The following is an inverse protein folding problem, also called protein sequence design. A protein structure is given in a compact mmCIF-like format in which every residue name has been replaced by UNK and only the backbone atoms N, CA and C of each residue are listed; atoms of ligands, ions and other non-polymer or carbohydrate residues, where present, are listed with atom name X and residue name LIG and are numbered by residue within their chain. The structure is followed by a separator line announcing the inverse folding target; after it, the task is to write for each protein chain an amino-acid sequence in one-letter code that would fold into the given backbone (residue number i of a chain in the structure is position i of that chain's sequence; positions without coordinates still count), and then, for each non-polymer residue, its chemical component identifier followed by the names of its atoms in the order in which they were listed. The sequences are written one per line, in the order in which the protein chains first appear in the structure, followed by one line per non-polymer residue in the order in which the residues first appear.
data_IF_556935685523
#
_entry.id   IF_556935685523
#
_cell.length_a   1.000
_cell.length_b   1.000
_cell.length_c   1.000
_cell.angle_alpha   90.00
_cell.angle_beta   90.00
_cell.angle_gamma   90.00
#
_symmetry.space_group_name_H-M   'P 1'
#
loop_
_entity.id
_entity.type
_entity.pdbx_description
1 polymer ?
#
# COMPACT_ATOMS: atom_id res chain seq x y z
N UNK A 1 -18.49 13.10 -13.07
CA UNK A 1 -18.09 12.57 -11.88
C UNK A 1 -17.15 13.06 -10.80
N UNK A 2 -17.27 13.71 -10.05
CA UNK A 2 -16.07 14.04 -8.64
C UNK A 2 -16.29 12.88 -7.51
N UNK A 3 -14.73 13.04 -7.42
CA UNK A 3 -14.38 12.28 -6.63
C UNK A 3 -13.48 13.04 -5.79
N UNK A 4 -13.18 12.62 -4.32
CA UNK A 4 -12.27 13.90 -3.73
C UNK A 4 -10.65 12.77 -3.71
N UNK A 5 -9.79 13.41 -3.15
CA UNK A 5 -8.57 12.73 -3.45
C UNK A 5 -7.77 11.36 -3.01
N UNK A 6 -8.72 11.12 -2.08
CA UNK A 6 -8.75 10.06 -1.48
C UNK A 6 -9.42 8.88 -2.64
N UNK A 7 -10.77 9.13 -2.97
CA UNK A 7 -11.26 7.96 -3.77
C UNK A 7 -10.09 7.90 -5.10
N UNK A 8 -9.86 9.25 -5.56
CA UNK A 8 -9.14 8.91 -6.81
C UNK A 8 -7.54 8.19 -6.44
N UNK A 9 -7.08 8.12 -5.62
CA UNK A 9 -5.90 7.42 -5.23
C UNK A 9 -6.46 5.31 -5.03
N UNK A 10 -7.44 5.27 -4.65
CA UNK A 10 -8.09 4.10 -4.35
C UNK A 10 -8.37 3.47 -5.88
N UNK A 11 -9.29 4.19 -6.32
CA UNK A 11 -9.44 4.06 -8.21
C UNK A 11 -8.86 4.08 -8.87
N UNK A 12 -7.35 4.62 -9.07
CA UNK A 12 -6.32 4.47 -9.70
C UNK A 12 -5.64 3.31 -9.45
N UNK A 13 -5.45 2.74 -8.15
CA UNK A 13 -4.98 1.54 -7.74
C UNK A 13 -5.99 0.16 -8.37
N UNK A 14 -7.24 0.77 -8.20
CA UNK A 14 -7.80 -0.51 -9.07
C UNK A 14 -7.88 -0.94 -10.53
N UNK A 15 -8.21 0.61 -11.06
CA UNK A 15 -7.86 0.62 -12.27
C UNK A 15 -6.27 0.19 -12.88
N UNK A 16 -5.31 0.43 -12.26
CA UNK A 16 -4.08 -0.51 -12.85
C UNK A 16 -3.96 -1.61 -12.28
N UNK A 17 -5.00 -2.40 -11.96
CA UNK A 17 -5.17 -4.07 -11.84
C UNK A 17 -4.65 -3.98 -10.13
N UNK A 18 -4.54 -3.31 -9.52
CA UNK A 18 -4.08 -3.71 -7.96
C UNK A 18 -4.91 -4.26 -7.35
N UNK A 19 -5.07 -5.85 -6.69
CA UNK A 19 -5.80 -5.95 -5.94
C UNK A 19 -5.53 -6.20 -4.22
N UNK A 20 -4.27 -6.13 -4.06
CA UNK A 20 -4.19 -6.51 -2.23
C UNK A 20 -3.07 -4.92 -2.14
N UNK A 21 -3.31 -4.50 -0.86
CA UNK A 21 -2.55 -3.36 -0.30
C UNK A 21 -1.92 -3.61 0.85
N UNK A 22 -0.89 -3.61 1.06
CA UNK A 22 -0.33 -4.32 3.02
C UNK A 22 -0.12 -2.52 3.62
N UNK A 23 -0.39 -2.67 4.64
CA UNK A 23 -0.37 -1.39 5.26
C UNK A 23 -0.76 -1.43 6.64
N UNK A 24 -0.57 -0.29 7.38
CA UNK A 24 -1.08 -0.34 8.95
C UNK A 24 -1.73 1.60 8.92
N UNK A 25 -3.15 1.50 9.00
CA UNK A 25 -3.76 3.18 9.96
C UNK A 25 -2.74 3.77 10.39
N UNK A 26 -3.07 5.09 9.81
CA UNK A 26 -2.76 6.22 10.39
C UNK A 26 -3.13 7.77 10.33
N UNK A 27 -3.01 8.97 11.03
CA UNK A 27 -3.93 9.91 10.88
C UNK A 27 -3.68 10.54 9.69
N UNK A 28 -3.02 10.42 9.13
CA UNK A 28 -2.70 11.24 7.41
C UNK A 28 -3.17 10.14 6.69
N UNK A 29 -3.30 9.07 6.70
CA UNK A 29 -3.85 8.27 5.82
C UNK A 29 -5.58 7.98 5.57
N UNK A 30 -6.10 8.37 6.96
CA UNK A 30 -7.45 8.28 7.10
C UNK A 30 -8.77 8.33 6.16
N UNK A 31 -8.64 9.19 5.15
CA UNK A 31 -9.26 9.88 3.88
C UNK A 31 -9.22 8.56 3.11
N UNK A 32 -8.12 8.10 2.71
CA UNK A 32 -7.46 6.77 1.91
C UNK A 32 -7.94 5.80 2.39
N UNK A 33 -8.18 5.08 3.62
CA UNK A 33 -8.60 4.13 4.53
C UNK A 33 -10.06 4.04 4.55
N UNK A 34 -10.24 5.10 4.58
CA UNK A 34 -12.10 5.51 4.57
C UNK A 34 -12.66 5.19 3.22
N UNK A 35 -11.77 6.03 1.75
CA UNK A 35 -12.27 5.30 0.49
C UNK A 35 -11.69 3.93 -0.02
N UNK A 36 -11.01 3.38 0.77
CA UNK A 36 -10.76 1.57 1.15
C UNK A 36 -11.98 1.02 1.32
N UNK A 37 -12.38 1.09 2.39
CA UNK A 37 -13.77 0.37 3.24
C UNK A 37 -15.18 0.96 2.50
N UNK A 38 -15.21 1.87 1.17
CA UNK A 38 -16.06 1.78 0.82
C UNK A 38 -16.36 1.15 -0.67
N UNK A 39 -15.17 0.45 -0.74
CA UNK A 39 -15.48 -0.34 -2.26
C UNK A 39 -14.68 -2.01 -2.28
N UNK A 40 -15.02 -2.55 -3.16
CA UNK A 40 -14.57 -3.97 -3.08
C UNK A 40 -13.47 -4.09 -4.14
N UNK A 41 -13.06 -3.42 -4.82
CA UNK A 41 -11.88 -4.13 -5.62
C UNK A 41 -10.10 -4.37 -5.26
N UNK A 42 -9.98 -2.92 -3.99
CA UNK A 42 -8.87 -3.57 -3.92
C UNK A 42 -8.71 -4.04 -2.53
N UNK A 43 -8.27 -4.92 -1.93
CA UNK A 43 -8.14 -5.53 -0.74
C UNK A 43 -6.98 -4.77 0.40
N UNK A 44 -6.93 -4.27 1.57
CA UNK A 44 -6.41 -3.78 2.33
C UNK A 44 -5.99 -5.09 3.24
N UNK A 45 -4.52 -5.33 3.38
CA UNK A 45 -4.33 -6.37 4.12
C UNK A 45 -3.58 -5.78 5.37
N UNK A 46 -4.08 -5.56 6.43
CA UNK A 46 -3.07 -5.30 7.46
C UNK A 46 -2.37 -5.82 7.95
N UNK A 47 -1.13 -5.58 8.16
CA UNK A 47 -0.08 -5.80 9.17
C UNK A 47 0.46 -4.86 10.35
N UNK A 48 1.04 -5.71 11.66
CA UNK A 48 1.01 -4.94 12.85
C UNK A 48 2.06 -3.98 12.89
N UNK A 49 2.97 -4.23 11.96
CA UNK A 49 4.22 -3.28 11.56
C UNK A 49 4.12 -2.70 10.19
N UNK A 50 4.62 -1.32 9.97
CA UNK A 50 5.22 -1.54 8.74
C UNK A 50 5.91 -1.60 7.83
N UNK A 51 6.66 -2.12 8.50
CA UNK A 51 8.10 -2.98 7.91
C UNK A 51 7.65 -4.61 7.79
N UNK A 52 6.68 -4.84 8.45
CA UNK A 52 6.08 -5.87 7.91
C UNK A 52 5.25 -5.93 6.98
N UNK A 53 4.35 -4.43 6.54
CA UNK A 53 3.84 -4.71 5.74
C UNK A 53 4.90 -3.84 4.12
N UNK A 54 5.72 -3.65 4.25
CA UNK A 54 6.59 -3.10 3.78
C UNK A 54 7.21 -4.64 2.84
N UNK A 55 7.74 -5.45 3.75
CA UNK A 55 8.00 -6.64 3.60
C UNK A 55 7.27 -7.65 2.39
N UNK A 56 5.99 -7.82 3.04
CA UNK A 56 4.60 -8.06 2.82
C UNK A 56 4.39 -7.91 1.02
N UNK A 57 4.68 -6.78 0.82
CA UNK A 57 4.41 -6.08 -0.48
C UNK A 57 5.28 -6.53 -1.39
N UNK A 58 6.68 -6.89 -1.04
CA UNK A 58 7.81 -6.98 -1.40
C UNK A 58 7.71 -8.25 -1.58
N UNK A 59 7.26 -8.99 -0.73
CA UNK A 59 7.49 -10.58 -0.93
C UNK A 59 6.04 -11.27 -2.43
N UNK A 60 5.33 -10.26 -1.97
CA UNK A 60 4.23 -10.35 -3.13
C UNK A 60 4.33 -9.82 -4.48
N UNK A 61 5.12 -8.65 -4.38
CA UNK A 61 6.17 -8.48 -6.11
C UNK A 61 6.78 -10.07 -6.45
N UNK A 62 7.54 -9.80 -5.41
CA UNK A 62 8.40 -11.42 -5.94
C UNK A 62 7.88 -12.65 -6.68
N UNK A 63 6.27 -13.05 -5.80
CA UNK A 63 5.66 -14.35 -5.96
C UNK A 63 5.17 -14.26 -7.33
N UNK A 64 4.20 -12.88 -7.22
CA UNK A 64 3.26 -12.92 -8.41
C UNK A 64 3.79 -12.07 -9.72
N UNK A 65 5.18 -11.61 -9.82
CA UNK A 65 5.30 -10.92 -11.07
C UNK A 65 4.58 -9.32 -11.44
N UNK A 66 3.63 -8.88 -10.09
CA UNK A 66 3.10 -7.65 -10.02
C UNK A 66 3.91 -6.82 -9.03
N UNK A 67 3.32 -5.84 -9.21
CA UNK A 67 3.52 -4.46 -8.26
C UNK A 67 2.81 -4.74 -7.08
N UNK A 68 3.75 -4.68 -5.95
CA UNK A 68 3.56 -4.28 -4.71
C UNK A 68 3.40 -2.89 -4.54
N UNK A 69 2.35 -2.85 -3.46
CA UNK A 69 1.91 -1.67 -3.18
C UNK A 69 1.29 -1.87 -1.43
N UNK A 70 1.83 -0.68 -0.61
CA UNK A 70 2.07 -0.51 0.86
C UNK A 70 1.62 0.76 1.17
N UNK A 71 0.63 0.61 1.87
CA UNK A 71 0.04 1.97 2.48
C UNK A 71 0.47 2.26 3.74
N UNK A 72 1.08 3.15 4.11
CA UNK A 72 1.36 4.04 5.42
C UNK A 72 1.25 5.52 5.72
N UNK A 73 1.33 5.33 7.15
CA UNK A 73 1.03 7.05 7.29
C UNK A 73 2.32 7.83 7.51
N UNK A 74 2.44 9.08 7.62
CA UNK A 74 3.09 10.20 7.56
C UNK A 74 4.05 9.77 9.06
N UNK A 75 5.60 9.86 8.63
CA UNK A 75 6.47 10.30 10.28
C UNK A 75 6.49 8.87 10.84
N UNK A 76 6.34 7.75 11.90
CA UNK A 76 6.77 6.22 11.94
C UNK A 76 6.24 5.25 10.85
N UNK A 77 4.99 5.77 10.43
CA UNK A 77 4.62 5.14 9.03
C UNK A 77 5.86 4.85 8.51
N UNK A 78 5.90 5.90 7.48
CA UNK A 78 7.26 5.63 6.60
C UNK A 78 8.71 5.24 7.39
N UNK A 79 9.11 6.13 8.24
CA UNK A 79 9.94 5.35 8.96
C UNK A 79 10.21 4.45 9.29
N UNK A 80 9.23 3.54 9.78
CA UNK A 80 8.93 1.37 10.21
C UNK A 80 8.94 0.88 8.72
N UNK A 81 8.72 1.77 7.51
CA UNK A 81 8.66 1.04 6.07
C UNK A 81 10.63 0.98 5.38
N UNK A 82 11.30 1.87 6.39
CA UNK A 82 12.44 1.93 5.15
C UNK A 82 13.03 1.03 4.82
N UNK A 83 13.11 -0.10 5.91
CA UNK A 83 13.75 -1.58 5.79
C UNK A 83 13.38 -2.57 4.44
N UNK A 84 12.02 -2.40 4.48
CA UNK A 84 11.14 -3.34 3.57
C UNK A 84 11.47 -2.41 1.91
N UNK A 85 11.66 -1.28 1.94
CA UNK A 85 11.47 -0.24 0.34
C UNK A 85 12.90 -0.86 0.23
N UNK A 86 14.22 -0.55 0.94
CA UNK A 86 15.57 -0.35 1.28
C UNK A 86 15.48 -1.70 0.27
N UNK A 87 15.23 -2.75 0.60
CA UNK A 87 15.29 -4.28 0.31
C UNK A 87 14.65 -4.40 -0.71
N UNK A 88 13.40 -3.55 -1.55
CA UNK A 88 12.77 -3.70 -2.64
C UNK A 88 14.00 -3.30 -3.55
N UNK A 89 14.11 -2.30 -3.03
CA UNK A 89 15.31 -1.27 -3.87
C UNK A 89 16.55 -1.85 -4.25
N UNK A 90 17.31 -2.84 -3.50
CA UNK A 90 18.32 -3.13 -3.79
C UNK A 90 18.10 -4.45 -4.71
N UNK A 91 16.94 -4.97 -4.75
CA UNK A 91 16.91 -6.13 -5.33
C UNK A 91 16.09 -5.82 -6.53
N UNK A 92 15.73 -4.46 -7.32
CA UNK A 92 15.25 -4.11 -8.22
C UNK A 92 13.60 -4.70 -8.38
N UNK A 93 12.92 -4.83 -7.01
CA UNK A 93 11.52 -5.35 -6.90
C UNK A 93 10.13 -3.89 -7.10
N UNK A 94 9.73 -4.30 -8.15
CA UNK A 94 8.75 -3.00 -8.29
C UNK A 94 7.53 -2.70 -7.69
N UNK A 95 7.84 -1.72 -6.63
CA UNK A 95 6.88 -1.74 -5.34
C UNK A 95 6.88 -0.13 -5.03
N UNK A 96 5.41 0.28 -4.93
CA UNK A 96 4.45 1.29 -4.94
C UNK A 96 3.84 2.02 -3.22
#
# INVERSE_FOLDING_TARGET
MELTGAEIVVRSLADEGVRHVFGYPGGAALHIYDALYKQDRVQHILARHEQGAAHAADGYARASGKVGVVLVTSGPGVTNAVTGIATAHMDSIPMV
#
